data_IF_216500035804
#
_entry.id   IF_216500035804
#
_cell.length_a   1.000
_cell.length_b   1.000
_cell.length_c   1.000
_cell.angle_alpha   90.00
_cell.angle_beta   90.00
_cell.angle_gamma   90.00
#
_symmetry.space_group_name_H-M   'P 1'
#
loop_
_entity.id
_entity.type
_entity.pdbx_description
1 polymer ?
#
# COMPACT_ATOMS: atom_id res chain seq x y z
N UNK A 1 -6.48 10.43 2.81
CA UNK A 1 -5.60 10.88 3.97
C UNK A 1 -4.14 10.30 4.34
N UNK A 2 -3.29 11.37 4.47
CA UNK A 2 -1.71 11.10 4.83
C UNK A 2 -2.12 10.30 6.04
N UNK A 3 -1.32 8.81 5.98
CA UNK A 3 -1.20 7.65 7.54
C UNK A 3 -2.75 6.77 7.22
N UNK A 4 -3.64 7.23 6.28
CA UNK A 4 -5.07 6.25 6.31
C UNK A 4 -4.35 4.73 5.97
N UNK A 5 -4.52 3.77 6.48
CA UNK A 5 -4.75 2.75 6.39
C UNK A 5 -5.35 2.21 5.23
N UNK A 6 -4.06 1.83 4.19
CA UNK A 6 -5.11 1.34 2.32
C UNK A 6 -5.44 -0.02 2.64
N UNK A 7 -4.33 -1.24 3.18
CA UNK A 7 -4.44 -2.67 3.17
C UNK A 7 -3.55 -3.09 3.64
N UNK A 8 -3.07 -3.95 3.25
CA UNK A 8 -2.06 -5.20 3.91
C UNK A 8 -1.24 -5.79 2.38
N UNK A 9 0.05 -5.88 2.32
CA UNK A 9 0.95 -5.97 1.00
C UNK A 9 1.47 -8.02 2.09
N UNK A 10 1.30 -8.84 1.26
CA UNK A 10 1.93 -10.03 1.64
C UNK A 10 3.29 -10.27 1.31
N UNK A 11 4.30 -10.63 2.50
CA UNK A 11 5.88 -10.43 2.49
C UNK A 11 6.20 -11.78 2.04
N UNK A 12 7.23 -12.10 0.91
CA UNK A 12 7.74 -13.39 0.92
C UNK A 12 9.48 -13.23 1.57
N UNK A 13 9.14 -14.41 2.63
CA UNK A 13 10.54 -14.43 3.36
C UNK A 13 10.30 -13.22 4.43
N UNK A 14 9.29 -12.58 4.53
CA UNK A 14 9.25 -11.41 5.79
C UNK A 14 9.45 -11.98 7.13
N UNK A 15 9.57 -11.44 8.21
CA UNK A 15 9.76 -12.32 9.52
C UNK A 15 7.91 -12.17 10.11
N UNK A 16 7.09 -11.03 9.59
CA UNK A 16 5.80 -10.50 9.33
C UNK A 16 5.52 -11.25 8.14
N UNK A 17 4.66 -12.28 7.76
CA UNK A 17 4.05 -12.84 6.65
C UNK A 17 3.14 -11.42 5.40
N UNK A 18 3.37 -10.42 6.21
CA UNK A 18 2.45 -9.18 5.96
C UNK A 18 2.75 -7.51 6.51
N UNK A 19 2.42 -6.82 5.41
CA UNK A 19 2.92 -4.98 5.77
C UNK A 19 1.64 -4.58 5.65
N UNK A 20 0.91 -3.91 6.76
CA UNK A 20 0.17 -2.59 6.35
C UNK A 20 0.91 -1.60 5.78
N UNK A 21 -0.04 -0.85 4.80
CA UNK A 21 0.67 -0.08 3.81
C UNK A 21 -0.29 1.18 3.99
N UNK A 22 0.19 2.41 4.09
CA UNK A 22 -0.02 3.72 4.62
C UNK A 22 -0.50 4.28 3.10
N UNK A 23 -1.37 5.31 2.94
CA UNK A 23 -1.30 6.69 1.96
C UNK A 23 -0.17 7.71 2.45
N UNK A 24 0.84 8.14 1.54
CA UNK A 24 2.06 8.77 1.95
C UNK A 24 1.32 10.18 2.09
N UNK A 25 0.20 10.95 1.33
CA UNK A 25 -0.22 11.91 0.96
C UNK A 25 -1.52 11.93 1.20
N UNK A 26 -2.55 13.50 1.90
CA UNK A 26 -3.52 13.51 1.53
C UNK A 26 -3.28 14.66 0.60
N UNK A 27 -5.23 13.72 -0.69
CA UNK A 27 -5.15 14.76 -1.58
C UNK A 27 -6.57 15.95 -1.17
N UNK A 28 -6.93 17.17 -1.66
CA UNK A 28 -8.00 17.36 -1.48
C UNK A 28 -8.84 18.09 -2.95
N UNK A 29 -9.63 18.01 -3.17
CA UNK A 29 -9.90 18.25 -4.59
C UNK A 29 -11.09 19.40 -4.27
N UNK A 30 -11.14 20.30 -4.93
CA UNK A 30 -12.59 20.89 -5.36
C UNK A 30 -13.74 20.72 -6.01
N UNK A 31 -14.95 20.25 -6.18
CA UNK A 31 -15.32 19.47 -6.77
C UNK A 31 -16.92 19.87 -6.79
N UNK A 32 -17.60 19.89 -7.87
CA UNK A 32 -19.61 19.89 -7.55
C UNK A 32 -19.87 18.84 -7.07
N UNK A 33 -21.12 18.86 -7.05
CA UNK A 33 -21.97 17.52 -6.10
C UNK A 33 -21.76 16.76 -7.20
N UNK A 34 -22.36 16.90 -8.38
CA UNK A 34 -22.62 15.86 -9.84
C UNK A 34 -20.99 15.37 -9.94
N UNK A 35 -19.87 15.94 -9.72
CA UNK A 35 -18.59 15.71 -9.91
C UNK A 35 -18.05 14.80 -8.61
N UNK A 36 -18.31 14.97 -7.29
CA UNK A 36 -18.54 14.19 -6.57
C UNK A 36 -18.62 12.38 -6.51
N UNK A 37 -20.05 12.25 -7.03
CA UNK A 37 -20.31 10.90 -7.64
C UNK A 37 -20.01 10.11 -8.59
N UNK A 38 -18.71 10.90 -9.48
CA UNK A 38 -17.83 10.07 -10.80
C UNK A 38 -16.97 10.06 -10.24
N UNK A 39 -16.92 10.25 -8.69
CA UNK A 39 -14.75 9.97 -8.23
C UNK A 39 -14.52 8.00 -8.48
N UNK A 40 -13.71 7.92 -8.58
CA UNK A 40 -13.48 6.21 -8.94
C UNK A 40 -12.03 6.57 -8.28
N UNK A 41 -11.64 5.58 -6.60
CA UNK A 41 -10.72 5.47 -6.56
C UNK A 41 -10.01 4.14 -6.33
N UNK A 42 -9.02 3.69 -7.48
CA UNK A 42 -8.46 2.54 -7.97
C UNK A 42 -7.19 2.22 -7.07
N UNK A 43 -7.06 1.19 -5.98
CA UNK A 43 -5.66 0.74 -5.25
C UNK A 43 -4.93 0.06 -5.84
N UNK A 44 -3.90 0.44 -6.25
CA UNK A 44 -2.97 -1.16 -7.04
C UNK A 44 -1.76 -1.24 -5.82
N UNK A 45 -1.86 -2.68 -5.39
CA UNK A 45 -0.98 -3.09 -4.30
C UNK A 45 -0.52 -4.29 -5.70
N UNK A 46 0.85 -4.66 -5.07
CA UNK A 46 1.02 -6.55 -5.49
C UNK A 46 0.28 -7.22 -4.72
N UNK A 47 0.41 -8.56 -5.14
CA UNK A 47 0.14 -9.40 -4.24
C UNK A 47 0.97 -10.07 -3.09
N UNK A 48 1.86 -9.82 -3.96
CA UNK A 48 3.61 -10.34 -2.84
C UNK A 48 4.83 -9.52 -3.51
N UNK A 49 5.29 -8.92 -1.95
CA UNK A 49 6.35 -8.15 -2.22
C UNK A 49 8.01 -8.89 -1.24
N UNK A 50 8.62 -9.28 -1.76
CA UNK A 50 10.11 -9.23 -1.45
C UNK A 50 10.35 -9.12 0.17
N UNK A 51 10.62 -9.39 1.09
CA UNK A 51 11.45 -9.09 2.06
C UNK A 51 12.87 -9.11 1.98
N UNK A 52 13.64 -8.02 2.42
CA UNK A 52 13.45 -6.59 3.97
C UNK A 52 12.34 -5.73 3.06
N UNK A 53 11.57 -5.11 3.89
CA UNK A 53 11.28 -4.13 3.55
C UNK A 53 11.40 -2.76 4.55
N UNK A 54 11.61 -1.57 3.92
CA UNK A 54 11.58 -0.29 4.87
C UNK A 54 10.11 0.62 5.07
N UNK A 55 10.30 0.69 6.58
CA UNK A 55 9.24 2.10 6.68
C UNK A 55 9.17 2.95 5.65
N UNK A 56 8.08 3.13 5.00
CA UNK A 56 8.23 4.62 3.80
C UNK A 56 8.51 3.71 2.78
N UNK A 57 8.83 2.60 2.62
CA UNK A 57 8.98 1.87 1.54
C UNK A 57 7.49 1.55 0.66
N UNK A 58 7.90 2.69 -0.95
CA UNK A 58 6.39 2.53 -2.19
C UNK A 58 6.14 0.91 -2.26
N UNK A 59 5.41 0.75 -1.46
CA UNK A 59 4.67 -0.64 -2.14
C UNK A 59 3.65 -0.65 -3.20
N UNK A 60 2.86 0.50 -3.53
CA UNK A 60 2.19 0.43 -4.91
C UNK A 60 1.32 2.37 -4.51
N UNK A 61 0.40 2.32 -5.29
CA UNK A 61 -0.50 3.44 -5.55
C UNK A 61 -1.70 3.45 -5.53
N UNK A 62 -2.14 4.45 -4.95
CA UNK A 62 -3.94 5.28 -5.27
C UNK A 62 -4.11 5.65 -6.34
N UNK A 63 -4.81 5.42 -7.37
CA UNK A 63 -5.22 6.31 -8.73
C UNK A 63 -6.30 7.13 -8.14
N UNK A 64 -6.74 8.10 -8.69
CA UNK A 64 -7.96 9.15 -7.96
C UNK A 64 -8.50 9.82 -9.29
N UNK A 65 -9.25 9.25 -9.97
CA UNK A 65 -10.07 9.60 -11.37
C UNK A 65 -11.22 10.26 -11.00
N UNK A 66 -11.96 11.45 -12.11
CA UNK A 66 -13.06 11.81 -12.08
C UNK A 66 -13.45 11.38 -13.86
N UNK A 67 -14.19 10.60 -13.76
CA UNK A 67 -14.25 9.80 -15.46
C UNK A 67 -13.34 9.17 -15.97
N UNK A 68 -12.94 9.58 -17.17
CA UNK A 68 -11.67 9.28 -17.81
C UNK A 68 -10.42 10.28 -17.29
N UNK A 69 -10.48 10.58 -16.16
CA UNK A 69 -9.82 12.04 -16.34
C UNK A 69 -8.91 11.64 -15.13
N UNK A 70 -7.69 11.10 -15.03
CA UNK A 70 -7.23 10.95 -13.72
C UNK A 70 -6.45 12.00 -12.53
N UNK A 71 -6.99 12.55 -11.91
CA UNK A 71 -6.82 13.44 -11.09
C UNK A 71 -5.51 13.66 -10.45
N UNK A 72 -5.11 12.56 -9.45
CA UNK A 72 -3.86 12.38 -8.97
C UNK A 72 -3.65 10.60 -8.98
N UNK A 73 -2.36 10.59 -8.44
CA UNK A 73 -1.65 9.06 -8.18
C UNK A 73 -1.07 9.45 -6.36
N UNK A 74 -1.73 8.66 -5.74
CA UNK A 74 -0.99 8.97 -4.32
C UNK A 74 -0.15 7.57 -3.98
N UNK A 75 1.01 7.70 -3.86
CA UNK A 75 2.33 6.81 -3.18
C UNK A 75 1.57 5.51 -1.89
N UNK A 76 1.52 4.78 -2.06
CA UNK A 76 1.04 3.72 -1.00
C UNK A 76 2.34 3.18 -0.56
N UNK A 77 2.90 3.51 1.06
CA UNK A 77 3.99 2.77 1.73
C UNK A 77 3.83 1.82 2.94
N UNK A 78 4.71 1.14 2.78
CA UNK A 78 4.70 0.26 4.46
C UNK A 78 4.95 1.00 5.66
N UNK A 79 4.27 1.05 6.00
CA UNK A 79 3.91 1.59 7.59
C UNK A 79 4.86 1.36 8.59
N UNK A 80 5.51 0.05 8.51
CA UNK A 80 6.97 -0.34 9.39
C UNK A 80 8.08 -1.14 8.52
N UNK A 81 9.27 -1.01 9.17
CA UNK A 81 10.21 -2.12 8.36
C UNK A 81 9.94 -3.29 8.64
N UNK A 82 9.76 -4.54 8.14
CA UNK A 82 10.21 -6.12 7.94
C UNK A 82 11.45 -6.43 7.75
N UNK A 83 11.82 -7.27 8.09
CA UNK A 83 12.88 -7.81 8.69
C UNK A 83 12.72 -9.20 7.35
N UNK A 84 13.82 -9.72 7.22
CA UNK A 84 13.61 -10.61 6.34
C UNK A 84 14.25 -12.19 7.40
N UNK A 85 13.10 -13.35 7.08
CA UNK A 85 13.59 -14.26 8.08
C UNK A 85 14.89 -15.07 7.46
N UNK A 86 15.53 -15.50 8.17
CA UNK A 86 16.79 -16.55 8.70
C UNK A 86 16.12 -17.91 7.63
N UNK A 87 17.20 -18.41 7.15
CA UNK A 87 16.98 -19.45 6.62
C UNK A 87 16.26 -20.88 7.81
N UNK A 88 17.16 -20.75 8.88
CA UNK A 88 17.10 -21.37 10.29
C UNK A 88 15.21 -21.13 10.90
N UNK A 89 15.20 -20.01 10.86
CA UNK A 89 13.77 -19.89 10.85
C UNK A 89 12.61 -20.24 10.23
N UNK A 90 13.02 -20.22 9.06
CA UNK A 90 11.60 -21.25 8.13
C UNK A 90 11.74 -22.58 8.66
N UNK A 91 12.56 -23.33 8.81
CA UNK A 91 13.05 -24.54 8.71
C UNK A 91 11.91 -24.74 9.99
N UNK A 92 12.30 -23.98 11.67
CA UNK A 92 11.27 -24.58 12.59
C UNK A 92 10.18 -23.89 12.59
N UNK A 93 9.77 -23.23 10.97
CA UNK A 93 8.00 -23.05 11.28
C UNK A 93 7.33 -24.60 11.07
N UNK A 94 8.30 -25.53 10.27
CA UNK A 94 7.72 -26.71 9.69
C UNK A 94 7.61 -27.93 10.77
N UNK A 95 8.24 -27.94 11.73
CA UNK A 95 8.61 -28.56 12.51
C UNK A 95 7.77 -28.44 14.19
#
# INVERSE_FOLDING_TARGET
>A
KTGELMGKVALNWGIEPEVRVLAQDTIVAVLTPEQKEQIVRHLELPEEFPAPVAAGTELGKLRVSLGDSLLAVVPIHAEKSIGRMGLWDKLMTYF
#
